data_IF_510403410676
#
_entry.id   IF_510403410676
#
_cell.length_a   1.000
_cell.length_b   1.000
_cell.length_c   1.000
_cell.angle_alpha   90.00
_cell.angle_beta   90.00
_cell.angle_gamma   90.00
#
_symmetry.space_group_name_H-M   'P 1'
#
loop_
_entity.id
_entity.type
_entity.pdbx_description
1 polymer ?
#
# COMPACT_ATOMS: atom_id res chain seq x y z
N UNK A 1 43.13 4.98 28.76
CA UNK A 1 41.23 5.68 28.21
C UNK A 1 41.68 5.31 26.69
N UNK A 2 41.04 3.85 26.52
CA UNK A 2 40.52 3.63 25.19
C UNK A 2 39.40 4.00 24.57
N UNK A 3 40.23 4.51 23.59
CA UNK A 3 39.12 5.16 22.46
C UNK A 3 38.54 3.85 21.59
N UNK A 4 37.57 3.11 21.87
CA UNK A 4 37.42 2.12 20.66
C UNK A 4 36.30 3.39 19.54
N UNK A 5 36.42 3.21 18.36
CA UNK A 5 35.94 3.07 16.90
C UNK A 5 34.14 3.21 17.12
N UNK A 6 33.69 4.58 16.70
CA UNK A 6 32.24 4.17 15.73
C UNK A 6 32.03 3.50 14.12
N UNK A 7 33.81 3.00 14.17
CA UNK A 7 33.68 2.55 12.52
C UNK A 7 32.17 1.42 12.43
N UNK A 8 32.15 0.41 13.47
CA UNK A 8 31.97 -0.42 13.46
C UNK A 8 30.18 -1.19 13.25
N UNK A 9 29.55 0.58 13.33
CA UNK A 9 27.87 0.72 13.10
C UNK A 9 27.65 0.92 11.72
N UNK A 10 28.79 1.67 10.95
CA UNK A 10 28.38 2.26 9.68
C UNK A 10 28.60 0.83 8.47
N UNK A 11 29.25 0.17 8.55
CA UNK A 11 29.52 -0.44 8.13
C UNK A 11 28.47 -2.04 7.85
N UNK A 12 27.69 -2.50 9.33
CA UNK A 12 26.71 -3.47 9.16
C UNK A 12 25.14 -3.18 7.85
N UNK A 13 25.36 -1.94 7.60
CA UNK A 13 23.86 -1.30 7.21
C UNK A 13 24.47 -1.69 6.01
N UNK A 14 25.21 -1.89 4.93
CA UNK A 14 25.90 -2.10 3.64
C UNK A 14 25.92 -3.84 3.50
N UNK A 15 26.04 -4.93 4.73
CA UNK A 15 26.18 -6.11 4.57
C UNK A 15 24.72 -6.15 4.43
N UNK A 16 23.81 -5.62 5.35
CA UNK A 16 22.25 -6.12 4.90
C UNK A 16 21.71 -5.62 3.98
N UNK A 17 22.39 -4.77 3.11
CA UNK A 17 21.84 -4.76 1.77
C UNK A 17 22.48 -6.03 0.85
N UNK A 18 23.01 -6.57 0.99
CA UNK A 18 23.76 -7.24 0.37
C UNK A 18 22.30 -8.70 0.58
N UNK A 19 21.90 -8.95 1.91
CA UNK A 19 20.68 -10.31 2.17
C UNK A 19 19.81 -9.63 1.54
N UNK A 20 19.21 -8.16 0.73
CA UNK A 20 17.87 -8.57 0.23
C UNK A 20 18.43 -9.29 -1.13
N UNK A 21 19.04 -9.08 -2.20
CA UNK A 21 19.27 -9.94 -2.95
C UNK A 21 18.37 -11.45 -3.19
N UNK A 22 18.69 -12.20 -1.53
CA UNK A 22 18.61 -13.36 -1.25
C UNK A 22 16.94 -13.07 -0.02
N UNK A 23 16.44 -12.41 0.12
CA UNK A 23 15.03 -12.32 1.57
C UNK A 23 14.16 -12.08 0.75
N UNK A 24 14.29 -12.23 -0.22
CA UNK A 24 12.59 -13.10 -0.93
C UNK A 24 11.87 -13.53 0.76
N UNK A 25 12.35 -14.82 0.62
CA UNK A 25 12.56 -15.79 1.65
C UNK A 25 11.84 -15.44 3.12
N UNK A 26 12.99 -14.26 3.91
CA UNK A 26 12.93 -14.11 5.12
C UNK A 26 11.19 -12.72 5.59
N UNK A 27 11.26 -11.96 4.46
CA UNK A 27 9.96 -11.16 4.07
C UNK A 27 8.88 -12.05 4.17
N UNK A 28 8.92 -13.02 3.23
CA UNK A 28 7.54 -13.72 3.43
C UNK A 28 7.06 -14.48 4.40
N UNK A 29 8.32 -15.30 5.67
CA UNK A 29 7.49 -16.03 6.48
C UNK A 29 7.61 -14.33 7.01
N UNK A 30 8.43 -13.41 7.69
CA UNK A 30 7.50 -12.34 8.34
C UNK A 30 6.11 -11.80 8.35
N UNK A 31 5.76 -11.91 6.87
CA UNK A 31 4.61 -11.16 6.46
C UNK A 31 3.48 -12.52 6.82
N UNK A 32 3.70 -13.63 6.56
CA UNK A 32 2.70 -14.62 6.85
C UNK A 32 2.93 -14.82 8.38
N UNK A 33 3.85 -14.51 9.56
CA UNK A 33 3.59 -14.57 10.73
C UNK A 33 2.69 -12.89 11.45
N UNK A 34 2.57 -12.17 10.43
CA UNK A 34 1.95 -10.94 10.83
C UNK A 34 0.27 -10.77 10.41
N UNK A 35 0.45 -11.93 9.07
CA UNK A 35 -1.44 -12.47 8.95
C UNK A 35 -1.75 -13.36 9.97
N UNK A 36 -0.98 -14.35 10.38
CA UNK A 36 -1.08 -15.47 11.24
C UNK A 36 -1.60 -14.35 12.59
N UNK A 37 -0.70 -12.98 13.14
CA UNK A 37 -1.13 -12.58 13.96
C UNK A 37 -1.85 -11.68 14.01
N UNK A 38 -2.67 -11.10 12.96
CA UNK A 38 -3.82 -10.05 13.05
C UNK A 38 -4.79 -11.10 13.17
N UNK A 39 -4.67 -12.57 12.25
CA UNK A 39 -5.57 -13.43 13.12
C UNK A 39 -5.87 -14.13 14.37
N UNK A 40 -4.45 -13.89 15.28
CA UNK A 40 -4.75 -14.98 16.47
C UNK A 40 -4.56 -14.12 17.48
N UNK A 41 -4.42 -12.70 17.23
CA UNK A 41 -4.96 -11.40 18.10
C UNK A 41 -5.82 -11.18 18.30
N UNK A 42 -6.79 -10.67 17.26
CA UNK A 42 -7.93 -10.52 17.21
C UNK A 42 -9.15 -11.42 17.45
N UNK A 43 -8.71 -12.22 16.57
CA UNK A 43 -9.89 -13.93 16.99
C UNK A 43 -10.48 -14.10 18.12
N UNK A 44 -9.91 -13.96 19.56
CA UNK A 44 -10.38 -14.05 20.57
C UNK A 44 -11.21 -12.97 21.46
N UNK A 45 -11.13 -11.79 20.97
CA UNK A 45 -12.16 -10.99 20.64
C UNK A 45 -13.39 -10.58 20.05
N UNK A 46 -13.18 -11.39 19.04
CA UNK A 46 -14.16 -11.46 17.18
C UNK A 46 -15.08 -12.68 18.33
N UNK A 47 -14.17 -13.40 18.87
CA UNK A 47 -15.16 -14.77 19.83
C UNK A 47 -16.04 -14.05 20.99
N UNK A 48 -15.89 -13.36 21.77
CA UNK A 48 -16.90 -12.14 22.49
C UNK A 48 -17.80 -11.39 21.91
N UNK A 49 -17.14 -11.05 20.44
CA UNK A 49 -18.49 -10.58 19.68
C UNK A 49 -18.74 -11.68 19.08
N UNK A 50 -18.73 -12.97 18.83
CA UNK A 50 -19.72 -13.65 18.16
C UNK A 50 -20.87 -14.34 19.05
N UNK A 51 -20.57 -14.31 20.44
CA UNK A 51 -21.87 -14.33 21.56
C UNK A 51 -22.41 -12.96 21.63
N UNK A 52 -22.16 -12.18 20.89
CA UNK A 52 -23.31 -11.16 20.55
C UNK A 52 -23.92 -11.70 19.43
N UNK A 53 -25.17 -11.02 19.02
CA UNK A 53 -25.79 -11.22 17.95
C UNK A 53 -25.49 -10.83 16.40
N UNK A 54 -24.62 -10.37 16.53
CA UNK A 54 -23.78 -8.92 15.31
C UNK A 54 -22.59 -10.00 14.53
N UNK A 55 -21.97 -11.14 14.86
CA UNK A 55 -21.82 -11.76 13.72
C UNK A 55 -22.35 -11.79 12.21
N UNK A 56 -23.42 -12.02 12.63
CA UNK A 56 -24.62 -12.22 11.42
C UNK A 56 -24.78 -10.56 10.79
N UNK A 57 -24.77 -9.48 11.40
CA UNK A 57 -24.76 -8.06 11.05
C UNK A 57 -23.52 -7.28 10.99
N UNK A 58 -22.55 -7.38 11.18
CA UNK A 58 -21.18 -7.04 11.08
C UNK A 58 -20.07 -7.78 10.54
N UNK A 59 -19.04 -6.74 10.01
CA UNK A 59 -17.77 -7.29 8.64
C UNK A 59 -16.97 -6.42 9.43
N UNK A 60 -15.65 -7.14 9.48
CA UNK A 60 -14.22 -6.28 9.99
C UNK A 60 -13.96 -7.13 9.23
N UNK A 61 -13.00 -5.82 8.47
CA UNK A 61 -12.15 -5.60 7.44
C UNK A 61 -10.73 -4.68 7.91
N UNK A 62 -9.22 -4.89 7.19
CA UNK A 62 -8.35 -4.30 7.03
C UNK A 62 -8.44 -3.89 5.78
N UNK A 63 -7.48 -2.15 6.22
CA UNK A 63 -7.03 -1.85 4.60
C UNK A 63 -5.67 -1.13 4.79
N UNK A 64 -4.65 -0.60 3.85
CA UNK A 64 -4.09 0.06 4.00
C UNK A 64 -2.79 -1.23 4.03
N UNK A 65 -1.59 -1.11 5.05
CA UNK A 65 -0.37 -1.98 5.01
C UNK A 65 -0.90 -3.60 5.16
N UNK A 66 -1.81 -3.61 6.59
CA UNK A 66 -2.21 -5.12 6.67
C UNK A 66 -3.07 -5.15 5.57
N UNK A 67 -3.74 -4.48 5.02
CA UNK A 67 -4.95 -4.61 3.57
C UNK A 67 -4.28 -5.24 2.32
N UNK A 68 -2.73 -4.88 2.08
CA UNK A 68 -1.79 -5.22 1.38
C UNK A 68 -1.05 -6.19 1.66
N UNK A 69 -1.20 -7.10 2.95
CA UNK A 69 0.01 -8.11 3.54
C UNK A 69 1.44 -7.08 3.38
N UNK A 70 1.62 -5.91 3.59
CA UNK A 70 2.68 -5.12 3.29
C UNK A 70 3.68 -5.10 4.75
N UNK A 71 2.65 -5.04 5.79
CA UNK A 71 2.85 -4.87 7.17
C UNK A 71 3.79 -5.41 8.12
N UNK A 72 5.27 -5.24 7.92
CA UNK A 72 6.30 -5.98 8.31
C UNK A 72 6.07 -5.95 9.88
N UNK A 73 5.49 -6.82 10.73
CA UNK A 73 5.90 -6.61 12.41
C UNK A 73 7.01 -7.81 12.76
N UNK A 74 8.26 -6.80 13.44
CA UNK A 74 8.46 -8.09 14.41
C UNK A 74 8.70 -7.30 15.93
N UNK A 75 9.70 -8.24 16.62
CA UNK A 75 10.25 -7.42 18.22
C UNK A 75 11.24 -6.00 17.93
N UNK A 76 11.73 -5.75 16.66
CA UNK A 76 12.16 -4.46 16.51
C UNK A 76 11.67 -3.90 15.81
N UNK A 77 10.53 -3.72 14.99
CA UNK A 77 9.95 -3.14 13.63
C UNK A 77 8.70 -3.00 13.93
N UNK A 78 7.81 -2.33 15.25
CA UNK A 78 6.43 -2.77 15.67
C UNK A 78 5.71 -2.19 14.81
N UNK A 79 5.90 -2.50 13.25
CA UNK A 79 4.83 -2.45 11.98
C UNK A 79 4.08 -0.83 12.07
N UNK A 80 3.29 -0.63 10.80
CA UNK A 80 2.10 0.12 10.58
C UNK A 80 0.96 -0.11 11.69
N UNK A 81 0.28 1.22 11.63
CA UNK A 81 -1.11 1.07 12.49
C UNK A 81 -1.80 0.58 11.83
N UNK A 82 -2.56 -0.28 12.65
CA UNK A 82 -4.04 -0.97 12.32
C UNK A 82 -4.87 -0.34 11.42
N UNK A 83 -5.05 -0.45 10.63
CA UNK A 83 -6.51 0.72 9.28
C UNK A 83 -7.79 -0.56 9.39
N UNK A 84 -8.62 -0.32 10.20
CA UNK A 84 -9.78 -1.48 10.24
C UNK A 84 -10.85 -0.52 9.63
N UNK A 85 -11.97 -1.33 8.91
CA UNK A 85 -12.71 -1.24 7.80
C UNK A 85 -14.04 -1.90 8.92
N UNK A 86 -15.02 -1.34 9.51
CA UNK A 86 -16.26 -2.18 10.33
C UNK A 86 -17.51 -1.89 8.72
N UNK A 87 -18.13 -2.65 8.14
CA UNK A 87 -18.97 -2.91 7.71
C UNK A 87 -19.87 -3.42 8.12
N UNK A 88 -21.52 -2.48 8.15
CA UNK A 88 -22.65 -2.86 8.99
C UNK A 88 -24.03 -3.53 8.30
N UNK A 89 -24.79 -4.39 8.76
CA UNK A 89 -26.22 -4.21 7.75
C UNK A 89 -26.83 -3.05 8.13
N UNK A 90 -27.91 -2.87 7.30
CA UNK A 90 -28.37 -1.43 7.66
C UNK A 90 -29.16 -1.70 8.50
N UNK A 91 -29.62 -2.21 9.38
CA UNK A 91 -30.02 -2.28 10.42
C UNK A 91 -29.81 -2.03 11.39
N UNK A 92 -28.48 -1.74 11.65
CA UNK A 92 -27.70 -1.60 12.87
C UNK A 92 -27.18 -0.28 13.34
N UNK A 93 -27.31 0.16 14.23
CA UNK A 93 -26.89 1.52 14.60
C UNK A 93 -25.40 1.73 14.68
N UNK A 94 -24.88 3.12 14.60
CA UNK A 94 -23.68 3.51 14.02
C UNK A 94 -23.34 3.67 15.56
N UNK A 95 -23.89 3.69 16.67
CA UNK A 95 -24.17 3.54 18.07
C UNK A 95 -23.07 2.41 18.23
N UNK A 96 -23.86 1.29 18.52
CA UNK A 96 -23.67 -0.28 18.94
C UNK A 96 -22.23 -0.45 18.42
N UNK A 97 -21.95 0.07 17.13
CA UNK A 97 -20.50 0.12 16.57
C UNK A 97 -19.58 0.51 17.33
N UNK A 98 -19.78 1.86 17.26
CA UNK A 98 -18.67 3.15 18.11
C UNK A 98 -18.40 2.58 19.93
N UNK A 99 -19.58 2.01 20.10
CA UNK A 99 -19.27 1.12 21.39
C UNK A 99 -18.71 0.30 21.41
N UNK A 100 -18.82 -0.59 20.80
CA UNK A 100 -18.08 -1.82 20.23
C UNK A 100 -16.43 -1.64 19.70
N UNK A 101 -16.06 -0.86 19.12
CA UNK A 101 -15.06 -0.20 18.33
C UNK A 101 -14.28 0.48 19.59
N UNK A 102 -14.97 0.93 20.74
CA UNK A 102 -14.62 1.59 21.56
C UNK A 102 -13.69 0.83 22.64
N UNK A 103 -14.97 -0.77 22.99
CA UNK A 103 -14.07 -2.02 23.70
C UNK A 103 -12.87 -2.54 23.10
N UNK A 104 -13.11 -2.89 21.81
CA UNK A 104 -12.34 -3.29 20.85
C UNK A 104 -10.79 -2.62 21.09
N UNK A 105 -10.95 -1.12 21.29
CA UNK A 105 -9.38 -0.69 21.37
C UNK A 105 -8.66 -0.62 22.48
N UNK A 106 -9.89 -0.26 23.28
CA UNK A 106 -10.00 -0.07 25.34
C UNK A 106 -9.44 -1.44 25.74
N UNK A 107 -9.63 -2.78 24.69
CA UNK A 107 -9.24 -3.65 25.01
C UNK A 107 -7.89 -4.15 24.62
N UNK A 108 -7.78 -3.80 23.21
CA UNK A 108 -5.84 -4.01 22.43
C UNK A 108 -4.79 -3.26 23.32
N UNK A 109 -5.56 -1.89 23.83
CA UNK A 109 -5.10 -0.84 24.58
C UNK A 109 -4.16 -1.09 26.25
N UNK A 110 -5.52 -1.97 26.75
CA UNK A 110 -5.19 -1.86 27.91
C UNK A 110 -4.59 -3.20 28.68
N UNK A 111 -4.44 -4.19 28.31
CA UNK A 111 -3.51 -5.37 29.26
C UNK A 111 -2.81 -6.21 28.02
N UNK A 112 -3.39 -6.99 27.06
CA UNK A 112 -2.88 -8.13 26.26
C UNK A 112 -2.09 -8.60 25.21
N UNK A 113 -1.34 -7.45 24.76
CA UNK A 113 -1.29 -7.47 23.44
C UNK A 113 0.46 -7.60 23.33
N UNK A 114 1.13 -8.03 24.28
CA UNK A 114 2.75 -7.86 25.17
C UNK A 114 3.18 -9.85 24.68
N UNK A 115 3.26 -10.10 23.24
CA UNK A 115 3.87 -10.97 23.26
C UNK A 115 5.34 -11.12 23.89
N UNK A 116 5.99 -11.78 24.77
CA UNK A 116 7.50 -11.89 25.43
C UNK A 116 7.07 -10.14 25.72
N UNK A 117 6.55 -8.90 26.52
CA UNK A 117 6.66 -8.55 26.99
C UNK A 117 7.15 -6.54 25.95
N UNK A 118 6.75 -7.20 24.73
CA UNK A 118 6.86 -6.07 23.31
C UNK A 118 5.57 -5.70 23.27
N UNK A 119 5.14 -4.26 23.17
CA UNK A 119 3.49 -4.16 22.62
C UNK A 119 3.47 -3.70 20.83
N UNK A 120 2.88 -4.74 20.45
CA UNK A 120 3.04 -4.99 19.15
C UNK A 120 1.49 -4.44 18.03
N UNK A 121 0.59 -4.00 18.85
CA UNK A 121 -0.30 -3.21 18.37
C UNK A 121 -0.11 -1.43 20.10
N UNK A 122 0.45 -1.18 18.78
CA UNK A 122 0.96 0.65 19.87
C UNK A 122 0.82 1.78 19.05
N UNK A 123 -0.36 1.68 18.57
CA UNK A 123 -0.78 2.82 17.23
C UNK A 123 -2.25 2.60 17.67
N UNK A 124 -2.75 3.95 17.16
CA UNK A 124 -3.44 4.45 17.16
C UNK A 124 -4.59 3.48 16.20
N UNK A 125 -5.59 2.89 16.87
CA UNK A 125 -6.41 1.88 15.60
C UNK A 125 -7.34 2.56 15.53
N UNK A 126 -6.97 3.43 13.92
CA UNK A 126 -8.04 4.15 13.06
C UNK A 126 -9.02 3.24 12.67
N UNK A 127 -10.47 3.71 13.03
CA UNK A 127 -11.04 2.73 12.66
C UNK A 127 -12.45 3.53 11.79
N UNK A 128 -12.92 3.10 10.47
CA UNK A 128 -14.52 3.42 10.52
C UNK A 128 -15.38 2.00 9.76
N UNK A 129 -16.48 2.81 10.70
CA UNK A 129 -18.10 2.47 10.55
C UNK A 129 -18.65 3.03 9.11
N UNK A 130 -19.26 2.08 8.64
CA UNK A 130 -19.54 2.12 7.11
C UNK A 130 -20.80 1.71 7.15
N UNK A 131 -22.42 1.79 6.82
CA UNK A 131 -23.41 1.14 6.36
C UNK A 131 -23.09 0.05 4.97
N UNK A 132 -23.74 -0.99 4.53
CA UNK A 132 -22.99 -1.76 3.08
C UNK A 132 -23.76 -0.65 2.30
N UNK A 133 -24.49 0.04 2.33
CA UNK A 133 -25.05 1.14 1.33
C UNK A 133 -24.60 2.62 0.70
N UNK A 134 -23.09 2.59 1.86
CA UNK A 134 -22.29 4.10 1.66
C UNK A 134 -21.17 4.04 0.49
N UNK A 135 -21.02 4.62 -0.34
CA UNK A 135 -19.87 4.82 -1.23
C UNK A 135 -18.38 4.05 -1.14
N UNK A 136 -18.56 3.13 -1.57
CA UNK A 136 -17.40 2.03 -0.99
C UNK A 136 -15.76 2.47 -1.24
N UNK A 137 -15.85 3.33 -2.17
CA UNK A 137 -14.91 4.10 -3.12
C UNK A 137 -13.86 5.39 -1.45
N UNK A 138 -14.07 4.99 -0.48
CA UNK A 138 -14.09 5.93 0.49
C UNK A 138 -13.74 7.16 0.50
N UNK A 139 -14.36 7.49 1.66
CA UNK A 139 -13.72 9.51 1.61
C UNK A 139 -12.70 9.94 2.15
N UNK A 140 -11.69 10.44 2.32
CA UNK A 140 -10.49 10.90 3.51
C UNK A 140 -11.15 12.10 4.33
N UNK A 141 -10.97 11.72 5.33
CA UNK A 141 -11.45 13.09 6.75
C UNK A 141 -12.98 13.25 7.00
N UNK A 142 -12.89 13.95 8.33
CA UNK A 142 -14.03 13.90 9.06
C UNK A 142 -14.70 15.09 7.95
N UNK A 143 -15.58 15.19 7.33
CA UNK A 143 -16.51 16.02 6.62
C UNK A 143 -16.25 16.32 5.23
N UNK A 144 -15.10 15.71 4.73
CA UNK A 144 -14.76 15.63 3.52
C UNK A 144 -14.77 14.89 2.47
N UNK A 145 -15.94 14.50 1.81
CA UNK A 145 -15.81 13.43 0.48
C UNK A 145 -14.90 13.42 -0.60
N UNK A 146 -13.79 13.19 -0.22
CA UNK A 146 -12.76 13.01 -1.38
C UNK A 146 -12.59 11.18 -1.60
N UNK A 147 -13.45 11.31 -2.88
CA UNK A 147 -12.98 9.63 -3.19
C UNK A 147 -11.18 8.91 -3.32
N UNK A 148 -10.74 8.13 -2.32
CA UNK A 148 -9.94 7.57 -2.61
C UNK A 148 -9.50 5.92 -2.25
N UNK A 149 -9.39 5.61 -3.93
CA UNK A 149 -10.06 4.30 -4.21
C UNK A 149 -8.87 3.39 -3.78
N UNK A 150 -7.58 3.97 -3.07
CA UNK A 150 -6.74 3.04 -3.02
C UNK A 150 -7.17 2.12 -1.46
N UNK A 151 -7.41 2.67 -0.31
CA UNK A 151 -8.07 2.12 0.58
C UNK A 151 -9.51 0.58 -0.38
N UNK A 152 -10.05 1.23 -1.12
CA UNK A 152 -10.98 0.10 -1.79
C UNK A 152 -9.88 -1.20 -2.29
N UNK A 153 -8.89 -1.37 -2.87
CA UNK A 153 -8.28 -1.69 -3.42
C UNK A 153 -7.51 -2.39 -2.31
N UNK A 154 -7.22 -2.56 -1.33
CA UNK A 154 -6.97 -3.02 -0.17
C UNK A 154 -7.53 -3.10 0.68
N UNK A 155 -8.74 -3.58 0.46
CA UNK A 155 -9.75 -3.90 1.91
C UNK A 155 -9.85 -5.39 1.66
N UNK A 156 -9.67 -6.11 2.69
CA UNK A 156 -9.09 -7.74 2.94
C UNK A 156 -10.29 -7.90 4.22
N UNK A 157 -10.98 -8.77 4.05
CA UNK A 157 -11.47 -9.73 5.01
C UNK A 157 -10.66 -10.10 6.22
N UNK A 158 -11.56 -9.90 7.26
CA UNK A 158 -11.27 -10.76 8.58
C UNK A 158 -11.27 -11.25 9.14
N UNK A 159 -12.70 -10.70 9.91
CA UNK A 159 -14.26 -11.76 9.94
C UNK A 159 -15.34 -10.81 9.93
N UNK A 160 -16.42 -11.79 10.37
CA UNK A 160 -18.11 -11.17 10.91
C UNK A 160 -18.30 -12.00 9.24
N UNK A 161 -19.76 -11.52 8.77
CA UNK A 161 -20.66 -11.74 7.89
C UNK A 161 -19.86 -11.63 6.67
N UNK A 162 -20.23 -12.89 6.18
CA UNK A 162 -18.96 -12.71 4.31
C UNK A 162 -19.98 -12.24 3.75
N UNK A 163 -21.08 -12.44 3.92
CA UNK A 163 -22.17 -12.00 3.12
C UNK A 163 -22.42 -10.39 2.85
N UNK A 164 -22.41 -9.65 3.90
CA UNK A 164 -22.00 -8.66 4.33
C UNK A 164 -21.11 -8.06 3.63
N UNK A 165 -19.57 -8.29 3.38
CA UNK A 165 -18.61 -8.44 2.83
C UNK A 165 -18.62 -8.52 1.60
N UNK A 166 -19.38 -9.58 0.86
CA UNK A 166 -19.26 -10.06 -0.33
C UNK A 166 -20.00 -8.77 -0.89
N UNK A 167 -21.60 -8.40 -0.60
CA UNK A 167 -22.08 -7.36 -1.04
C UNK A 167 -21.41 -5.74 -1.12
N UNK A 168 -20.49 -5.60 -0.15
CA UNK A 168 -19.57 -4.50 0.06
C UNK A 168 -18.77 -4.39 -0.78
N UNK A 169 -18.13 -5.60 -1.46
CA UNK A 169 -16.97 -5.84 -2.07
C UNK A 169 -17.73 -5.69 -3.81
N UNK A 170 -18.87 -6.05 -3.85
CA UNK A 170 -19.46 -6.13 -5.11
C UNK A 170 -19.75 -4.54 -5.52
N UNK A 171 -20.11 -4.14 -4.41
CA UNK A 171 -20.21 -2.78 -4.71
C UNK A 171 -19.26 -1.58 -5.30
N UNK A 172 -17.88 -2.11 -4.38
CA UNK A 172 -17.37 -0.90 -5.14
C UNK A 172 -16.69 -1.01 -6.55
N UNK A 173 -16.98 -2.45 -7.06
CA UNK A 173 -16.88 -2.11 -8.74
C UNK A 173 -17.82 -1.76 -9.33
N UNK A 174 -19.26 -1.84 -9.01
CA UNK A 174 -20.57 -0.71 -9.55
C UNK A 174 -20.22 1.08 -9.27
N UNK A 175 -19.83 0.99 -8.31
CA UNK A 175 -19.36 2.38 -7.95
C UNK A 175 -18.15 2.94 -8.40
N UNK A 176 -17.02 2.39 -8.58
CA UNK A 176 -16.14 2.47 -9.67
C UNK A 176 -16.72 3.19 -10.94
N UNK A 177 -17.35 2.52 -11.61
CA UNK A 177 -18.15 2.35 -13.11
C UNK A 177 -18.84 3.96 -13.10
N UNK A 178 -19.15 4.47 -11.29
CA UNK A 178 -20.63 5.84 -11.59
C UNK A 178 -19.50 7.15 -11.24
N UNK A 179 -18.38 6.66 -10.91
CA UNK A 179 -16.88 7.98 -11.03
C UNK A 179 -17.03 8.86 -12.06
N UNK A 180 -17.69 9.65 -12.45
CA UNK A 180 -17.16 10.73 -13.51
C UNK A 180 -16.03 11.05 -13.68
N UNK A 181 -14.92 11.40 -12.55
CA UNK A 181 -13.56 11.16 -13.09
C UNK A 181 -12.63 11.25 -11.80
N UNK A 182 -11.56 11.13 -11.61
CA UNK A 182 -10.35 11.07 -10.28
C UNK A 182 -9.54 12.21 -10.57
N UNK A 183 -9.97 14.06 -11.26
CA UNK A 183 -9.55 14.66 -11.23
C UNK A 183 -9.35 15.33 -9.68
N UNK A 184 -10.10 14.97 -8.99
CA UNK A 184 -10.01 15.34 -7.45
C UNK A 184 -8.87 14.64 -6.89
N UNK A 185 -9.28 13.14 -6.55
CA UNK A 185 -7.83 12.10 -6.44
C UNK A 185 -6.57 12.54 -6.94
N UNK A 186 -6.53 13.06 -8.09
CA UNK A 186 -5.44 13.50 -9.02
C UNK A 186 -4.42 14.80 -7.91
N UNK A 187 -5.75 15.45 -8.02
CA UNK A 187 -4.85 17.11 -7.30
C UNK A 187 -4.94 17.00 -5.89
N UNK A 188 -5.45 16.30 -5.04
CA UNK A 188 -5.18 16.33 -3.69
C UNK A 188 -4.02 15.25 -3.68
N UNK A 189 -4.19 14.15 -4.15
CA UNK A 189 -3.47 13.35 -3.51
C UNK A 189 -2.02 12.64 -4.47
N UNK A 190 -2.51 12.81 -5.77
CA UNK A 190 -1.37 12.24 -7.06
C UNK A 190 -0.40 13.25 -7.26
N UNK A 191 -0.78 14.82 -7.06
CA UNK A 191 0.44 15.79 -7.43
C UNK A 191 0.73 16.56 -6.48
N UNK A 192 0.28 16.25 -5.01
CA UNK A 192 1.60 16.53 -4.16
C UNK A 192 2.85 15.74 -3.71
N UNK A 193 2.03 14.34 -4.02
CA UNK A 193 3.34 13.66 -3.55
C UNK A 193 4.35 13.03 -4.44
N UNK A 194 3.76 14.03 -6.24
CA UNK A 194 4.84 13.83 -7.14
C UNK A 194 5.64 15.52 -7.33
N UNK A 195 5.08 16.15 -6.82
CA UNK A 195 5.53 17.43 -6.26
C UNK A 195 7.00 17.46 -5.05
N UNK A 196 6.89 16.17 -4.25
CA UNK A 196 7.34 16.27 -3.08
C UNK A 196 8.51 15.01 -3.41
N UNK A 197 8.38 14.47 -4.24
CA UNK A 197 9.59 13.45 -5.30
C UNK A 197 10.45 14.56 -5.87
N UNK A 198 9.93 15.38 -6.37
CA UNK A 198 10.78 15.85 -7.07
C UNK A 198 11.52 16.75 -6.33
N UNK A 199 10.91 17.27 -5.68
CA UNK A 199 11.77 18.84 -4.26
C UNK A 199 12.62 17.72 -4.10
N UNK A 200 12.23 16.62 -3.34
CA UNK A 200 13.39 15.84 -3.06
C UNK A 200 14.84 15.24 -3.93
N UNK A 201 14.11 14.68 -5.44
CA UNK A 201 15.46 14.61 -5.89
C UNK A 201 16.22 16.13 -6.43
N UNK A 202 15.67 17.14 -6.51
CA UNK A 202 16.37 17.99 -6.21
C UNK A 202 17.28 18.92 -5.29
N UNK A 203 17.10 17.77 -4.41
CA UNK A 203 17.94 18.12 -2.96
C UNK A 203 17.17 19.10 -2.21
N UNK A 204 16.29 20.15 -2.87
CA UNK A 204 15.11 20.93 -1.62
C UNK A 204 14.18 20.37 -1.14
N UNK A 205 13.71 19.86 -1.04
CA UNK A 205 12.78 19.00 0.63
C UNK A 205 13.52 19.07 1.27
N UNK A 206 12.15 20.13 2.13
CA UNK A 206 12.56 20.94 3.22
C UNK A 206 13.07 19.52 4.24
N UNK A 207 12.35 18.51 4.55
CA UNK A 207 12.86 17.15 5.41
C UNK A 207 13.59 16.21 5.17
N UNK A 208 13.75 16.29 3.55
CA UNK A 208 14.57 15.44 3.27
C UNK A 208 15.84 16.12 2.25
N UNK A 209 16.85 15.72 3.56
CA UNK A 209 17.97 16.07 2.62
C UNK A 209 18.64 14.62 2.32
N UNK A 210 19.71 15.04 1.35
CA UNK A 210 20.54 14.07 1.48
C UNK A 210 22.27 14.69 0.54
N UNK A 211 22.96 14.34 1.73
CA UNK A 211 24.60 14.49 0.83
C UNK A 211 25.23 14.00 0.16
N UNK A 212 24.74 14.21 -1.17
CA UNK A 212 25.54 12.98 -2.18
C UNK A 212 27.09 13.25 -2.33
N UNK A 213 27.79 14.24 -1.75
CA UNK A 213 28.91 14.29 -1.77
C UNK A 213 29.92 13.31 -1.11
N UNK A 214 29.40 13.22 -0.03
CA UNK A 214 30.24 11.73 0.63
C UNK A 214 29.98 10.25 0.49
N UNK A 215 29.09 10.00 -0.71
CA UNK A 215 28.66 8.81 -0.72
C UNK A 215 27.40 8.20 -0.34
N UNK A 216 26.92 9.01 1.33
CA UNK A 216 26.06 8.63 1.85
C UNK A 216 25.08 9.53 1.83
N UNK A 217 23.76 8.74 1.86
CA UNK A 217 22.47 9.53 2.29
C UNK A 217 21.44 9.72 3.16
N UNK A 218 21.52 10.62 3.90
CA UNK A 218 21.05 11.00 5.51
C UNK A 218 19.23 11.44 5.27
N UNK A 219 18.79 10.13 5.20
CA UNK A 219 17.14 10.79 5.73
C UNK A 219 16.78 10.78 6.71
N UNK A 220 16.17 12.33 6.77
CA UNK A 220 15.38 12.69 8.02
C UNK A 220 14.00 12.49 8.42
N UNK A 221 13.61 12.08 9.60
CA UNK A 221 12.20 12.47 9.74
C UNK A 221 12.05 13.66 10.25
N UNK A 222 10.90 14.75 10.47
CA UNK A 222 10.73 15.72 11.42
C UNK A 222 9.61 15.56 11.90
N UNK A 223 9.30 14.72 13.16
CA UNK A 223 7.88 14.86 14.03
C UNK A 223 6.81 16.23 13.78
N UNK A 224 7.19 17.34 13.91
CA UNK A 224 6.61 18.45 13.31
C UNK A 224 5.70 18.68 12.41
N UNK A 225 6.08 17.67 11.78
CA UNK A 225 5.14 17.60 9.82
C UNK A 225 4.49 16.15 9.71
N UNK A 226 4.72 15.54 10.66
CA UNK A 226 3.66 14.11 10.99
C UNK A 226 3.45 12.97 10.41
N UNK A 227 3.66 13.35 8.48
CA UNK A 227 3.33 12.45 7.70
C UNK A 227 4.59 12.82 6.19
N UNK A 228 5.20 13.72 6.44
CA UNK A 228 6.24 13.64 5.59
C UNK A 228 7.40 12.36 4.89
N UNK A 229 7.94 11.98 6.05
CA UNK A 229 8.96 11.41 5.69
C UNK A 229 9.09 9.97 5.25
N UNK A 230 9.49 9.61 3.83
CA UNK A 230 9.91 8.35 3.41
C UNK A 230 8.50 7.83 2.54
N UNK A 231 7.48 7.33 3.44
CA UNK A 231 6.19 6.98 2.55
C UNK A 231 5.28 7.90 2.00
N UNK A 232 5.27 9.14 2.00
CA UNK A 232 5.45 10.32 0.98
C UNK A 232 5.84 10.29 -0.29
N UNK A 233 7.20 10.08 -0.13
CA UNK A 233 7.86 10.42 -1.18
C UNK A 233 8.54 9.48 -2.10
N UNK A 234 8.53 7.48 -1.51
CA UNK A 234 8.63 6.39 -1.81
C UNK A 234 7.80 5.87 -2.21
N UNK A 235 6.85 5.27 -1.39
CA UNK A 235 5.71 4.24 -1.17
C UNK A 235 4.35 5.52 -1.80
N UNK A 236 3.92 6.42 -1.47
CA UNK A 236 2.77 6.47 -1.59
C UNK A 236 2.63 7.08 -3.55
N UNK A 237 3.71 7.59 -3.99
CA UNK A 237 3.63 7.84 -5.55
C UNK A 237 3.19 6.44 -6.33
N UNK A 238 3.95 5.15 -5.90
CA UNK A 238 3.94 3.86 -6.62
C UNK A 238 2.47 3.66 -6.37
N UNK A 239 2.19 3.71 -4.77
CA UNK A 239 0.48 3.19 -4.49
C UNK A 239 -0.09 3.98 -5.41
N UNK A 240 -0.39 5.49 -5.11
CA UNK A 240 -1.71 5.99 -5.40
C UNK A 240 -1.63 5.81 -7.05
N UNK A 241 -0.50 5.95 -7.73
CA UNK A 241 -0.78 5.67 -9.20
C UNK A 241 -0.88 4.12 -9.83
N UNK A 242 -0.47 3.32 -8.46
CA UNK A 242 -1.21 2.00 -9.22
C UNK A 242 -2.85 2.18 -8.97
N UNK A 243 -3.12 2.45 -7.62
CA UNK A 243 -4.77 2.91 -7.55
C UNK A 243 -4.97 3.46 -9.11
N UNK A 244 -4.61 4.30 -9.05
CA UNK A 244 -5.23 5.04 -10.50
C UNK A 244 -5.55 4.33 -11.80
N UNK A 245 -4.21 3.53 -11.79
CA UNK A 245 -4.33 2.57 -13.20
C UNK A 245 -5.15 1.42 -13.08
N UNK A 246 -5.74 0.61 -11.69
CA UNK A 246 -6.61 -0.11 -11.31
C UNK A 246 -7.80 0.06 -11.64
N UNK A 247 -8.30 1.73 -11.21
CA UNK A 247 -9.31 2.07 -11.23
C UNK A 247 -9.67 2.76 -12.81
N UNK A 248 -8.95 3.16 -13.53
CA UNK A 248 -9.17 3.10 -14.94
C UNK A 248 -9.42 2.03 -15.82
N UNK A 249 -8.86 1.38 -15.25
CA UNK A 249 -9.14 -0.32 -16.10
C UNK A 249 -10.25 -0.81 -15.94
N UNK A 250 -10.54 -0.64 -14.71
CA UNK A 250 -12.35 -1.17 -14.32
C UNK A 250 -13.13 -0.22 -14.67
N UNK A 251 -13.00 0.75 -14.77
CA UNK A 251 -13.79 1.64 -15.61
C UNK A 251 -14.08 1.83 -16.89
N UNK A 252 -13.08 1.05 -17.61
CA UNK A 252 -13.37 0.52 -19.08
C UNK A 252 -13.14 -0.76 -19.32
N UNK A 253 -13.94 -1.79 -18.16
CA UNK A 253 -14.01 -2.44 -18.30
C UNK A 253 -13.09 -3.60 -18.59
N UNK A 254 -11.50 -3.67 -18.41
CA UNK A 254 -10.45 -4.33 -19.04
C UNK A 254 -10.01 -5.34 -18.13
N UNK A 255 -10.40 -5.05 -16.75
CA UNK A 255 -10.54 -5.77 -15.73
C UNK A 255 -11.99 -6.85 -15.34
N UNK A 256 -11.85 -8.00 -15.51
CA UNK A 256 -13.21 -8.77 -15.33
C UNK A 256 -12.90 -9.58 -13.63
N UNK A 257 -12.41 -9.76 -13.17
CA UNK A 257 -12.48 -10.39 -11.86
C UNK A 257 -12.74 -9.10 -11.10
N UNK A 258 -13.52 -9.44 -9.85
CA UNK A 258 -14.20 -8.41 -9.13
C UNK A 258 -12.59 -8.04 -7.75
N UNK A 259 -12.97 -6.46 -7.61
CA UNK A 259 -12.19 -5.55 -6.73
C UNK A 259 -11.76 -6.53 -5.76
N UNK A 260 -12.24 -7.16 -4.89
CA UNK A 260 -11.32 -8.48 -3.83
C UNK A 260 -11.02 -9.21 -3.84
N UNK A 261 -10.97 -10.20 -5.42
CA UNK A 261 -10.39 -10.83 -5.69
C UNK A 261 -8.98 -10.51 -6.26
N UNK A 262 -8.87 -9.32 -6.53
CA UNK A 262 -7.56 -9.05 -7.19
C UNK A 262 -6.34 -9.14 -5.93
N UNK A 263 -5.34 -9.35 -6.52
CA UNK A 263 -3.85 -9.51 -5.38
C UNK A 263 -3.87 -8.23 -4.60
N UNK A 264 -3.22 -8.10 -3.77
CA UNK A 264 -3.68 -7.48 -2.87
C UNK A 264 -2.26 -6.88 -2.45
N UNK A 265 -0.72 -7.20 -2.66
CA UNK A 265 0.07 -6.60 -2.40
C UNK A 265 0.50 -5.46 -3.75
N UNK A 266 1.36 -4.53 -3.95
CA UNK A 266 1.88 -3.93 -5.03
C UNK A 266 2.80 -4.88 -6.27
N UNK A 267 3.52 -5.75 -5.66
CA UNK A 267 4.32 -6.50 -6.71
C UNK A 267 2.86 -6.94 -7.04
N UNK A 268 2.50 -8.28 -6.25
CA UNK A 268 1.66 -9.16 -7.19
C UNK A 268 0.24 -8.53 -8.27
N UNK A 269 -0.20 -6.82 -7.90
CA UNK A 269 -0.84 -6.28 -8.96
C UNK A 269 0.29 -6.11 -10.01
N UNK A 270 1.50 -5.56 -10.21
CA UNK A 270 2.49 -5.42 -11.00
C UNK A 270 2.47 -6.48 -12.13
N UNK A 271 2.41 -7.49 -11.72
CA UNK A 271 2.54 -9.43 -11.77
C UNK A 271 1.64 -9.40 -12.71
N UNK A 272 -0.08 -9.31 -12.04
CA UNK A 272 -1.48 -9.27 -12.23
C UNK A 272 -1.33 -8.14 -13.80
N UNK A 273 -1.29 -7.00 -13.73
CA UNK A 273 -1.51 -6.40 -14.53
C UNK A 273 -0.66 -6.28 -16.03
N UNK A 274 0.39 -6.69 -15.91
CA UNK A 274 1.52 -7.16 -16.73
C UNK A 274 1.15 -8.38 -17.54
N UNK A 275 0.48 -9.58 -16.90
CA UNK A 275 -0.21 -10.50 -17.65
C UNK A 275 -1.59 -10.58 -18.30
N UNK A 276 -2.10 -9.50 -17.77
CA UNK A 276 -3.74 -9.06 -18.51
C UNK A 276 -3.16 -8.14 -19.54
N UNK A 277 -1.78 -7.63 -20.19
CA UNK A 277 -1.22 -6.57 -20.83
C UNK A 277 -2.02 -5.34 -20.80
N UNK A 278 -2.13 -4.97 -19.44
CA UNK A 278 -2.77 -3.86 -19.13
C UNK A 278 -1.84 -2.61 -18.22
N UNK A 279 -0.36 -3.16 -18.59
CA UNK A 279 0.61 -2.23 -18.01
C UNK A 279 1.33 -2.24 -18.90
N UNK A 280 1.42 -0.88 -19.49
CA UNK A 280 2.30 -0.23 -20.56
C UNK A 280 3.56 0.74 -19.97
N UNK A 281 4.38 0.52 -20.07
CA UNK A 281 5.67 1.66 -19.96
C UNK A 281 5.74 2.69 -20.87
N UNK A 282 6.62 3.49 -20.95
CA UNK A 282 7.19 4.86 -21.82
C UNK A 282 8.33 3.87 -22.40
N UNK A 283 8.41 4.25 -23.98
CA UNK A 283 10.26 4.09 -24.33
C UNK A 283 10.37 5.06 -25.05
N UNK A 284 11.52 5.08 -25.89
CA UNK A 284 11.82 6.79 -26.40
C UNK A 284 10.99 7.05 -27.94
N UNK A 285 10.99 8.13 -28.10
CA UNK A 285 10.71 8.89 -28.95
C UNK A 285 8.92 9.01 -28.29
N UNK A 286 8.28 8.83 -27.46
CA UNK A 286 6.57 8.39 -26.83
C UNK A 286 6.45 7.31 -27.11
N UNK A 287 7.01 6.31 -27.66
CA UNK A 287 6.36 4.71 -27.89
C UNK A 287 6.31 4.28 -26.52
N UNK A 288 5.37 3.21 -26.49
CA UNK A 288 4.91 2.79 -25.30
C UNK A 288 5.00 1.28 -25.16
N UNK A 289 5.66 0.32 -24.32
CA UNK A 289 5.88 -1.23 -24.61
C UNK A 289 4.94 -2.02 -23.71
N UNK A 290 4.97 -3.02 -23.70
CA UNK A 290 4.31 -3.65 -22.76
C UNK A 290 5.22 -3.80 -21.63
N UNK A 291 5.17 -3.99 -19.92
CA UNK A 291 5.96 -3.95 -19.34
C UNK A 291 6.42 -5.67 -19.73
N UNK A 292 7.70 -5.44 -19.71
CA UNK A 292 8.69 -6.52 -19.34
C UNK A 292 8.54 -7.60 -17.57
N UNK A 293 8.47 -8.31 -17.57
CA UNK A 293 8.83 -8.93 -16.44
C UNK A 293 10.23 -8.70 -15.73
N UNK A 294 10.89 -8.24 -16.30
CA UNK A 294 12.28 -7.37 -15.53
C UNK A 294 11.90 -6.20 -15.44
N UNK A 295 11.04 -5.25 -16.27
CA UNK A 295 10.28 -4.31 -15.40
C UNK A 295 9.55 -4.15 -14.62
N UNK A 296 8.57 -5.13 -14.13
CA UNK A 296 8.18 -5.61 -13.04
C UNK A 296 9.30 -5.36 -12.08
N UNK A 297 9.74 -6.58 -12.21
CA UNK A 297 10.83 -6.96 -10.72
C UNK A 297 11.65 -6.01 -10.85
N UNK A 298 12.05 -4.37 -10.97
CA UNK A 298 12.91 -3.20 -11.31
C UNK A 298 11.74 -2.59 -10.18
N UNK A 299 10.78 -2.46 -10.68
CA UNK A 299 9.34 -1.81 -9.85
C UNK A 299 9.36 -2.21 -8.35
N UNK A 300 8.78 -3.68 -8.76
CA UNK A 300 8.35 -4.42 -7.24
C UNK A 300 10.11 -4.54 -6.45
N UNK A 301 11.25 -4.77 -6.77
CA UNK A 301 12.66 -4.14 -5.87
C UNK A 301 12.52 -2.92 -5.45
N UNK A 302 12.58 -1.77 -6.64
CA UNK A 302 12.12 -0.48 -5.76
C UNK A 302 11.38 -0.15 -4.56
N UNK A 303 9.92 -0.80 -4.95
CA UNK A 303 8.98 -0.58 -3.95
C UNK A 303 9.35 -1.27 -2.35
N UNK A 304 9.86 -2.44 -2.24
CA UNK A 304 10.42 -2.99 -1.33
C UNK A 304 11.41 -2.41 -0.67
N UNK A 305 12.50 -1.51 -1.53
CA UNK A 305 13.52 -1.00 -1.12
C UNK A 305 13.24 0.09 -0.08
N UNK A 306 11.71 0.97 -0.82
CA UNK A 306 11.62 2.36 0.00
C UNK A 306 10.71 1.74 1.33
N UNK A 307 9.61 0.37 1.47
CA UNK A 307 9.25 -0.02 2.08
C UNK A 307 10.24 -0.63 3.40
N UNK A 308 11.24 -0.95 3.27
CA UNK A 308 12.65 -0.98 4.55
C UNK A 308 12.78 -0.05 4.75
N UNK A 309 12.99 1.03 4.29
CA UNK A 309 14.01 2.39 4.30
C UNK A 309 12.76 3.16 5.39
N UNK A 310 11.44 2.88 5.20
CA UNK A 310 10.54 3.08 6.03
C UNK A 310 10.07 3.00 7.06
N UNK A 311 10.34 1.24 7.26
CA UNK A 311 9.79 0.98 8.37
C UNK A 311 11.35 0.92 9.38
N UNK A 312 12.31 1.27 8.74
CA UNK A 312 13.61 1.67 9.39
C UNK A 312 13.36 3.09 10.45
N UNK A 313 13.23 3.97 9.63
CA UNK A 313 12.98 5.30 9.81
C UNK A 313 11.49 5.06 10.93
N UNK A 314 11.03 4.21 10.58
CA UNK A 314 9.39 4.45 11.96
C UNK A 314 10.19 3.75 13.13
N UNK A 315 11.15 3.01 13.20
CA UNK A 315 11.67 1.94 13.88
C UNK A 315 12.61 3.09 15.13
N UNK A 316 13.70 3.70 14.36
CA UNK A 316 14.39 4.60 14.98
C UNK A 316 13.47 5.83 15.65
N UNK A 317 12.19 6.26 14.57
CA UNK A 317 11.58 7.82 15.38
C UNK A 317 10.89 6.82 16.32
N UNK A 318 10.53 5.57 16.69
CA UNK A 318 10.26 4.88 17.96
C UNK A 318 10.99 4.94 18.90
N UNK A 319 12.47 4.50 18.80
CA UNK A 319 13.35 4.73 19.71
C UNK A 319 13.74 6.17 20.89
N UNK A 320 13.74 7.09 19.49
CA UNK A 320 14.11 8.50 20.23
C UNK A 320 12.88 9.11 20.32
N UNK A 321 11.55 8.89 20.35
CA UNK A 321 10.55 9.83 20.28
C UNK A 321 10.60 11.31 20.25
N UNK A 322 11.88 11.87 19.07
CA UNK A 322 12.06 13.05 18.32
C UNK A 322 12.32 12.87 16.97
N UNK A 323 13.32 13.72 16.35
CA UNK A 323 13.66 13.14 15.05
C UNK A 323 14.71 11.88 14.82
N UNK A 324 14.69 11.03 13.99
CA UNK A 324 15.05 10.06 13.27
C UNK A 324 15.66 10.40 11.80
N UNK A 325 17.11 9.40 11.60
CA UNK A 325 17.70 9.38 10.73
C UNK A 325 18.35 7.95 10.11
N UNK A 326 18.11 7.96 8.88
CA UNK A 326 18.63 6.59 8.12
C UNK A 326 19.68 7.01 7.29
N UNK A 327 20.92 5.81 7.44
CA UNK A 327 21.91 6.28 6.63
C UNK A 327 21.52 5.23 5.48
N UNK A 328 21.19 5.73 4.48
CA UNK A 328 21.68 4.71 2.59
C UNK A 328 22.51 5.22 1.99
N UNK A 329 23.05 4.39 1.33
CA UNK A 329 24.05 4.52 -0.13
C UNK A 329 22.87 5.80 -0.55
N UNK A 330 23.82 6.75 -1.49
CA UNK A 330 23.18 8.25 -2.47
C UNK A 330 23.35 7.28 -3.30
N UNK A 331 24.00 6.72 -4.10
CA UNK A 331 23.40 6.86 -5.48
C UNK A 331 22.64 5.21 -5.96
N UNK A 332 22.67 4.60 -4.95
CA UNK A 332 21.13 3.71 -4.83
C UNK A 332 19.74 4.37 -4.23
N UNK A 333 20.01 5.43 -3.60
CA UNK A 333 18.88 6.24 -3.34
C UNK A 333 18.81 6.59 -3.76
N UNK A 334 19.61 7.45 -4.92
CA UNK A 334 19.08 8.35 -6.23
C UNK A 334 18.32 7.26 -7.57
N UNK A 335 18.72 6.43 -7.31
CA UNK A 335 18.37 5.49 -8.24
C UNK A 335 16.88 4.78 -8.17
N UNK A 336 16.73 4.51 -6.61
CA UNK A 336 14.94 4.09 -6.35
C UNK A 336 14.35 5.31 -6.32
N UNK A 337 14.52 6.71 -6.11
CA UNK A 337 14.00 7.68 -6.40
C UNK A 337 13.64 7.88 -8.01
N UNK A 338 14.45 7.84 -8.72
CA UNK A 338 14.13 7.80 -10.20
C UNK A 338 13.84 7.11 -10.60
N UNK A 339 13.48 5.75 -10.43
CA UNK A 339 12.46 4.30 -10.67
C UNK A 339 11.05 4.56 -10.15
N UNK A 340 11.09 5.56 -8.83
CA UNK A 340 9.92 6.13 -8.15
C UNK A 340 9.13 6.89 -10.07
N UNK A 341 9.94 8.15 -9.99
CA UNK A 341 9.79 8.68 -10.26
C UNK A 341 9.10 8.84 -11.73
N UNK A 342 10.16 7.81 -12.41
CA UNK A 342 9.60 7.16 -13.79
C UNK A 342 8.56 6.42 -13.53
N UNK A 343 8.02 5.58 -12.64
CA UNK A 343 6.50 4.97 -12.50
C UNK A 343 5.38 6.22 -12.49
N UNK A 344 5.98 7.05 -11.76
CA UNK A 344 4.91 8.03 -11.14
C UNK A 344 4.57 8.95 -12.51
N UNK A 345 5.76 8.98 -13.59
CA UNK A 345 5.36 10.08 -14.29
C UNK A 345 4.33 9.76 -15.27
N UNK A 346 3.04 10.34 -15.66
CA UNK A 346 1.91 10.58 -16.43
C UNK A 346 2.30 10.41 -17.82
N UNK A 347 2.73 11.06 -18.07
CA UNK A 347 3.42 11.23 -19.47
C UNK A 347 4.35 10.38 -20.11
N UNK A 348 5.23 9.37 -19.22
CA UNK A 348 6.23 8.57 -19.31
C UNK A 348 6.30 7.61 -18.48
N UNK A 349 4.89 6.91 -18.35
CA UNK A 349 4.94 6.31 -17.19
C UNK A 349 3.44 5.53 -17.20
N UNK A 350 2.80 4.58 -16.43
CA UNK A 350 2.19 3.13 -16.37
C UNK A 350 0.77 3.68 -17.27
N UNK A 351 0.54 3.20 -18.39
CA UNK A 351 -0.79 3.44 -19.10
C UNK A 351 -1.66 1.82 -19.07
N UNK A 352 -2.80 2.08 -18.55
CA UNK A 352 -3.93 1.16 -19.24
C UNK A 352 -4.81 1.56 -20.76
N UNK A 353 -3.92 1.24 -21.73
CA UNK A 353 -4.09 1.74 -23.09
C UNK A 353 -6.32 0.73 -22.94
N UNK A 354 -6.98 1.31 -23.22
CA UNK A 354 -8.21 0.19 -23.92
C UNK A 354 -7.76 0.00 -25.37
N UNK A 355 -7.97 -1.38 -24.80
CA UNK A 355 -7.60 -2.82 -25.73
C UNK A 355 -7.47 -2.28 -27.28
N UNK A 356 -6.58 -2.39 -27.95
CA UNK A 356 -6.50 -1.93 -28.95
C UNK A 356 -7.43 -3.21 -30.24
N UNK A 357 -8.79 -2.99 -30.37
CA UNK A 357 -9.49 -3.67 -30.65
C UNK A 357 -8.90 -5.05 -31.57
N UNK A 358 -9.32 -6.01 -30.78
CA UNK A 358 -8.55 -7.24 -30.86
C UNK A 358 -8.71 -7.47 -32.64
N UNK A 359 -7.81 -6.97 -33.69
CA UNK A 359 -7.56 -7.50 -34.46
C UNK A 359 -8.69 -8.51 -34.99
N UNK A 360 -9.71 -9.59 -35.01
CA UNK A 360 -10.06 -10.42 -35.10
C UNK A 360 -9.11 -11.37 -36.33
N UNK A 361 -8.39 -12.06 -35.79
CA UNK A 361 -7.63 -12.72 -36.99
C UNK A 361 -8.21 -13.24 -38.15
N UNK A 362 -7.36 -12.34 -39.68
CA UNK A 362 -7.81 -11.89 -40.43
C UNK A 362 -8.34 -13.62 -40.83
N UNK A 363 -9.57 -14.07 -41.67
CA UNK A 363 -10.20 -14.95 -42.06
C UNK A 363 -8.92 -15.00 -43.27
N UNK A 364 -8.10 -16.79 -42.87
CA UNK A 364 -7.68 -16.57 -44.51
C UNK A 364 -7.74 -17.44 -44.87
N UNK A 365 -8.52 -16.31 -46.36
CA UNK A 365 -9.78 -16.94 -47.56
C UNK A 365 -8.92 -17.67 -48.07
N UNK A 366 -9.26 -18.89 -48.03
CA UNK A 366 -8.54 -20.36 -49.05
C UNK A 366 -9.51 -19.73 -50.52
N UNK A 367 -8.16 -19.54 -50.87
CA UNK A 367 -8.48 -19.92 -52.40
C UNK A 367 -8.48 -21.14 -52.88
N UNK A 368 -9.89 -21.15 -52.98
CA UNK A 368 -10.01 -22.60 -53.97
C UNK A 368 -9.79 -22.08 -55.42
N UNK A 369 -8.63 -22.63 -55.48
CA UNK A 369 -8.47 -22.65 -56.92
C UNK A 369 -8.99 -23.59 -57.71
N UNK A 370 -10.87 -22.94 -58.55
CA UNK A 370 -11.21 -23.59 -59.61
C UNK A 370 -10.48 -23.27 -60.57
N UNK A 371 -9.72 -24.09 -61.39
CA UNK A 371 -9.73 -24.75 -62.72
C UNK A 371 -8.03 -25.72 -62.67
#
# INVERSE_FOLDING_TARGET
>A
MTSTTNQDLDMKVSEEFFYLNNSNYENEHEIEKSQKYISSVLTPYFEVFSQSYLSSSVTFCVTGSDGRNENIRSKELPGSDLEFVVILDKKESHEVVTNLMKQLIDSVNTESMRVNGVNFIDSDVEYRALDEEENALFYYGWGKKELFPTRAFDLKYVWGSSSIYQKYADKISSDIQKVKSLAPFQKTRIKPVRSQLSQALAGDHPNVSWNLDDGTASIHYNPEEKQLGTKTIILRPMQYYLARQLFEAFKKKQISVPVHELPKSLESRLHYLSNENLLFLPGEKGKIYPASEEDVGRYARAYQKGLYIHNNLKSEQRKTRNTASVTVNASEFRELLETVQEFSDTNKGLRVQSQVAKKAPRKVRNHSNKT
#
